data_IF_043323004268
#
_entry.id   IF_043323004268
#
_cell.length_a   1.000
_cell.length_b   1.000
_cell.length_c   1.000
_cell.angle_alpha   90.00
_cell.angle_beta   90.00
_cell.angle_gamma   90.00
#
_symmetry.space_group_name_H-M   'P 1'
#
loop_
_entity.id
_entity.type
_entity.pdbx_description
1 polymer ?
#
# COMPACT_ATOMS: atom_id res chain seq x y z
N UNK A 1 -1.75 -0.13 11.07
CA UNK A 1 -2.08 -0.76 9.67
C UNK A 1 -2.43 0.30 9.14
N UNK A 2 -1.83 0.46 7.35
CA UNK A 2 -1.98 1.23 6.68
C UNK A 2 -2.56 0.59 5.08
N UNK A 3 -3.75 0.93 4.83
CA UNK A 3 -4.29 0.39 3.33
C UNK A 3 -4.01 1.33 2.45
N UNK A 4 -3.36 0.48 1.53
CA UNK A 4 -2.63 2.39 0.74
C UNK A 4 -2.85 1.79 -1.28
N UNK A 5 -3.55 2.03 -1.74
CA UNK A 5 -3.91 2.24 -3.17
C UNK A 5 -3.07 3.24 -3.80
N UNK A 6 -2.52 2.19 -4.97
CA UNK A 6 -1.25 2.97 -5.62
C UNK A 6 -1.22 2.80 -7.03
N UNK A 7 -1.41 4.08 -7.72
CA UNK A 7 -1.60 4.05 -9.25
C UNK A 7 -0.20 4.39 -9.47
N UNK A 8 -0.17 3.57 -10.77
CA UNK A 8 1.25 3.81 -11.31
C UNK A 8 1.20 5.01 -12.32
N UNK A 9 2.43 5.72 -12.65
CA UNK A 9 2.39 7.09 -13.87
C UNK A 9 3.01 6.33 -15.01
N UNK A 10 3.85 5.69 -14.91
CA UNK A 10 4.93 4.78 -15.77
C UNK A 10 4.46 3.38 -16.06
N UNK A 11 5.12 2.96 -17.27
CA UNK A 11 5.07 1.18 -17.37
C UNK A 11 6.39 0.82 -16.41
N UNK A 12 6.74 1.34 -15.56
CA UNK A 12 7.98 0.52 -14.70
C UNK A 12 7.65 -0.23 -13.43
N UNK A 13 6.81 -0.91 -14.03
CA UNK A 13 6.51 -2.03 -13.07
C UNK A 13 7.50 -2.77 -12.06
N UNK A 14 8.21 -3.56 -13.07
CA UNK A 14 9.14 -4.62 -12.60
C UNK A 14 10.04 -3.92 -11.27
N UNK A 15 10.37 -2.28 -11.27
CA UNK A 15 11.74 -2.08 -10.95
C UNK A 15 10.44 -1.13 -10.06
N UNK A 16 9.59 -0.73 -10.30
CA UNK A 16 8.77 -0.14 -8.66
C UNK A 16 8.23 -1.78 -7.65
N UNK A 17 8.30 -2.76 -7.81
CA UNK A 17 7.79 -3.98 -7.83
C UNK A 17 8.74 -4.36 -6.88
N UNK A 18 10.09 -4.17 -7.35
CA UNK A 18 11.47 -4.21 -6.45
C UNK A 18 11.63 -3.56 -5.47
N UNK A 19 11.33 -2.47 -5.83
CA UNK A 19 11.02 -1.10 -4.11
C UNK A 19 10.08 -1.93 -3.31
N UNK A 20 9.15 -2.14 -3.79
CA UNK A 20 8.17 -2.57 -2.33
C UNK A 20 8.31 -3.69 -2.26
N UNK A 21 8.93 -4.67 -2.95
CA UNK A 21 9.32 -6.01 -1.68
C UNK A 21 11.13 -5.81 -1.21
N UNK A 22 11.46 -4.68 -1.05
CA UNK A 22 12.31 -4.14 -0.06
C UNK A 22 11.73 -3.95 0.99
N UNK A 23 10.90 -4.20 1.31
CA UNK A 23 10.28 -3.40 2.79
C UNK A 23 9.60 -4.86 3.46
N UNK A 24 9.78 -4.91 4.73
CA UNK A 24 9.73 -6.43 5.33
C UNK A 24 7.90 -5.73 6.02
N UNK A 25 7.97 -4.71 6.25
CA UNK A 25 6.68 -4.37 6.69
C UNK A 25 5.76 -4.14 5.84
N UNK A 26 6.04 -4.48 4.46
CA UNK A 26 4.93 -4.42 3.60
C UNK A 26 4.21 -5.98 3.68
N UNK A 27 2.85 -5.99 4.14
CA UNK A 27 2.02 -7.65 4.00
C UNK A 27 1.55 -7.81 3.41
N UNK A 28 0.89 -7.49 2.50
CA UNK A 28 0.03 -7.62 1.23
C UNK A 28 0.79 -6.51 -0.14
N UNK A 29 0.90 -7.89 -1.28
CA UNK A 29 1.07 -6.29 -2.07
C UNK A 29 0.32 -6.81 -3.38
N UNK A 30 -0.55 -6.52 -4.04
CA UNK A 30 -1.17 -6.63 -4.79
C UNK A 30 -1.53 -6.15 -6.05
N UNK A 31 -1.41 -6.56 -7.62
CA UNK A 31 -1.79 -5.93 -8.14
C UNK A 31 -3.24 -6.16 -9.23
N UNK A 32 -3.98 -5.07 -9.19
CA UNK A 32 -5.62 -5.18 -9.20
C UNK A 32 -5.54 -4.90 -10.79
N UNK A 33 -6.46 -6.00 -10.96
CA UNK A 33 -6.52 -5.83 -12.49
C UNK A 33 -7.29 -4.29 -13.38
N UNK A 34 -7.31 -4.03 -14.34
CA UNK A 34 -8.10 -3.42 -14.89
C UNK A 34 -7.59 -1.96 -14.96
N UNK A 35 -6.46 -1.29 -14.43
CA UNK A 35 -5.88 -0.13 -14.40
C UNK A 35 -4.47 -0.45 -13.84
N UNK A 36 -3.45 0.69 -13.94
CA UNK A 36 -2.11 -0.01 -13.20
C UNK A 36 -1.96 0.54 -11.84
N UNK A 37 -2.99 -0.48 -10.90
CA UNK A 37 -2.91 -0.10 -9.62
C UNK A 37 -2.45 -1.37 -9.22
N UNK A 38 -2.03 -0.89 -7.62
CA UNK A 38 -1.75 -2.02 -7.04
C UNK A 38 -2.75 -1.60 -5.11
N UNK A 39 -2.56 -2.69 -4.61
CA UNK A 39 -3.11 -2.71 -3.07
C UNK A 39 -1.74 -2.95 -2.14
N UNK A 40 -1.72 -2.46 -1.24
CA UNK A 40 -0.49 -2.51 -0.06
C UNK A 40 -1.17 -2.41 0.79
N UNK A 41 -0.79 -3.48 1.97
CA UNK A 41 -1.19 -3.31 3.54
C UNK A 41 0.25 -3.61 3.99
N UNK A 42 0.30 -2.58 4.91
CA UNK A 42 1.75 -2.45 5.87
C UNK A 42 1.65 -2.32 7.21
N UNK A 43 2.82 -1.78 8.09
CA UNK A 43 2.44 -1.73 9.05
C UNK A 43 3.98 -1.15 9.60
N UNK A 44 4.08 0.18 8.89
CA UNK A 44 5.38 1.13 9.05
C UNK A 44 4.54 1.61 10.78
N UNK A 45 5.94 1.73 11.45
CA UNK A 45 5.64 3.07 12.15
C UNK A 45 5.25 4.43 12.30
N UNK A 46 4.83 5.12 13.20
CA UNK A 46 4.71 6.75 12.81
C UNK A 46 5.92 7.27 12.52
N UNK A 47 7.13 6.66 12.80
CA UNK A 47 8.33 7.61 11.90
C UNK A 47 8.72 6.99 10.55
N UNK A 48 8.79 5.99 10.30
CA UNK A 48 9.08 4.92 9.31
C UNK A 48 7.92 5.54 8.41
N UNK A 49 7.24 5.50 8.28
CA UNK A 49 5.60 5.73 7.00
C UNK A 49 5.81 6.79 6.49
N UNK A 50 5.99 7.93 7.03
CA UNK A 50 6.25 9.22 6.15
C UNK A 50 7.71 9.07 5.37
N UNK A 51 8.65 8.39 5.79
CA UNK A 51 9.68 8.16 5.35
C UNK A 51 9.31 6.86 3.85
N UNK A 52 8.73 6.21 3.94
CA UNK A 52 7.86 4.93 2.82
C UNK A 52 7.04 6.07 1.61
N UNK A 53 6.49 7.00 2.72
CA UNK A 53 5.95 7.76 1.68
C UNK A 53 6.25 8.50 0.97
N UNK A 54 7.12 8.87 0.77
CA UNK A 54 8.11 10.00 0.14
C UNK A 54 8.64 9.35 -0.55
N UNK A 55 9.30 8.48 -0.69
CA UNK A 55 9.71 7.52 -1.62
C UNK A 55 8.98 6.69 -2.64
N UNK A 56 7.33 6.51 -2.01
CA UNK A 56 6.40 5.95 -2.59
C UNK A 56 5.91 7.08 -4.23
N UNK A 57 6.17 8.10 -3.39
CA UNK A 57 5.37 9.26 -4.45
C UNK A 57 6.15 9.42 -5.76
N UNK A 58 7.84 9.11 -5.57
CA UNK A 58 8.18 8.68 -6.82
C UNK A 58 7.84 8.50 -8.41
N UNK A 59 6.85 7.20 -7.77
CA UNK A 59 6.60 6.27 -8.65
C UNK A 59 5.05 6.08 -9.41
N UNK A 60 4.40 7.48 -8.61
CA UNK A 60 2.78 7.79 -8.68
C UNK A 60 2.19 8.47 -8.14
N UNK A 61 1.02 8.07 -7.82
CA UNK A 61 -0.05 8.62 -7.43
C UNK A 61 -0.87 7.21 -6.15
N UNK A 62 -0.86 8.27 -5.18
CA UNK A 62 -1.45 6.92 -3.95
C UNK A 62 -2.28 7.52 -3.21
N UNK A 63 -3.12 6.76 -2.55
CA UNK A 63 -4.09 7.39 -1.50
C UNK A 63 -4.25 6.06 -0.63
N UNK A 64 -3.95 6.55 1.04
CA UNK A 64 -4.00 5.78 2.63
C UNK A 64 -5.09 6.36 3.27
N UNK A 65 -5.45 4.74 3.73
CA UNK A 65 -6.52 4.56 4.23
C UNK A 65 -6.29 3.88 5.21
N UNK A 66 -6.79 4.08 6.71
CA UNK A 66 -6.22 3.78 7.83
C UNK A 66 -7.53 3.11 8.66
N UNK A 67 -7.08 1.86 9.01
CA UNK A 67 -8.12 0.98 9.61
C UNK A 67 -8.85 1.56 10.56
N UNK A 68 -9.99 2.04 10.85
CA UNK A 68 -10.63 2.45 12.40
C UNK A 68 -11.32 1.63 13.27
N UNK A 69 -12.53 0.57 12.55
CA UNK A 69 -12.63 -0.11 13.39
C UNK A 69 -13.60 -1.47 11.97
N UNK A 70 -13.68 -2.29 12.76
CA UNK A 70 -14.12 -3.75 12.17
C UNK A 70 -15.82 -3.36 12.60
N UNK A 71 -16.62 -3.48 11.40
CA UNK A 71 -17.78 -3.32 11.47
C UNK A 71 -18.28 -4.53 11.03
N UNK A 72 -17.69 -5.95 10.70
CA UNK A 72 -18.58 -6.83 10.85
C UNK A 72 -18.15 -7.30 12.12
N UNK A 73 -20.21 -8.24 12.02
CA UNK A 73 -20.83 -8.34 13.55
C UNK A 73 -21.66 -9.35 13.51
N UNK A 74 -20.24 -11.11 13.20
CA UNK A 74 -20.67 -12.15 12.87
C UNK A 74 -20.82 -12.90 14.30
N UNK A 75 -19.87 -12.23 14.95
CA UNK A 75 -19.79 -13.32 16.64
C UNK A 75 -20.82 -13.09 17.83
N UNK A 76 -21.57 -12.09 17.54
CA UNK A 76 -22.85 -11.37 18.86
C UNK A 76 -24.11 -11.77 18.84
N UNK A 77 -24.24 -12.77 17.73
CA UNK A 77 -25.74 -13.11 17.31
C UNK A 77 -26.11 -14.47 18.58
#
# INVERSE_FOLDING_TARGET
TQYIRFFMDSNRYTAFEAFVNQYKEIEVFHKVSGQACYLLVSHFTDVTFPLFIESLSNWGRYSVETFVADKLNHGDD
#
